data_IF_106473146314
#
_entry.id   IF_106473146314
#
_cell.length_a   1.000
_cell.length_b   1.000
_cell.length_c   1.000
_cell.angle_alpha   90.00
_cell.angle_beta   90.00
_cell.angle_gamma   90.00
#
_symmetry.space_group_name_H-M   'P 1'
#
loop_
_entity.id
_entity.type
_entity.pdbx_description
1 polymer ?
#
# COMPACT_ATOMS: atom_id res chain seq x y z
N UNK A 1 32.56 21.73 16.03
CA UNK A 1 31.83 20.62 16.24
C UNK A 1 30.23 21.09 16.29
N UNK A 2 29.83 22.20 16.19
CA UNK A 2 28.88 22.20 16.17
C UNK A 2 27.84 22.28 15.02
N UNK A 3 28.70 22.38 14.19
CA UNK A 3 28.11 22.30 12.83
C UNK A 3 28.21 20.64 12.46
N UNK A 4 28.75 19.67 12.38
CA UNK A 4 28.59 18.33 12.48
C UNK A 4 27.49 17.98 12.95
N UNK A 5 27.08 18.78 14.51
CA UNK A 5 25.56 18.56 14.88
C UNK A 5 24.46 18.88 14.79
N UNK A 6 24.43 20.35 14.14
CA UNK A 6 23.49 20.51 13.20
C UNK A 6 23.23 19.84 11.30
N UNK A 7 24.27 19.59 11.14
CA UNK A 7 24.29 18.89 9.66
C UNK A 7 23.67 17.53 9.67
N UNK A 8 23.71 16.69 11.14
CA UNK A 8 23.10 15.22 11.17
C UNK A 8 21.74 15.48 11.61
N UNK A 9 21.33 16.10 12.75
CA UNK A 9 19.88 16.63 12.86
C UNK A 9 18.99 17.19 11.77
N UNK A 10 19.55 18.05 10.67
CA UNK A 10 18.91 18.45 9.32
C UNK A 10 18.69 17.28 8.85
N UNK A 11 19.94 16.41 8.43
CA UNK A 11 19.85 15.11 7.72
C UNK A 11 18.62 13.94 7.89
N UNK A 12 18.61 14.15 9.46
CA UNK A 12 18.05 12.83 10.17
C UNK A 12 16.06 13.64 10.34
N UNK A 13 15.89 14.90 10.08
CA UNK A 13 14.59 15.77 10.24
C UNK A 13 13.91 15.58 8.69
N UNK A 14 14.97 15.76 7.79
CA UNK A 14 14.80 15.56 5.95
C UNK A 14 14.28 14.36 5.90
N UNK A 15 14.88 13.39 6.22
CA UNK A 15 14.69 11.90 6.35
C UNK A 15 13.43 11.36 6.90
N UNK A 16 13.06 11.88 7.58
CA UNK A 16 11.56 11.04 8.69
C UNK A 16 10.46 11.67 8.04
N UNK A 17 10.66 13.37 7.40
CA UNK A 17 9.82 13.48 6.52
C UNK A 17 9.54 13.30 5.45
N UNK A 18 10.72 12.99 5.13
CA UNK A 18 10.50 11.74 3.18
C UNK A 18 9.70 10.56 3.35
N UNK A 19 10.13 9.66 4.46
CA UNK A 19 9.89 8.01 5.02
C UNK A 19 8.34 8.51 5.43
N UNK A 20 7.65 9.74 5.91
CA UNK A 20 6.60 9.70 6.52
C UNK A 20 5.53 10.30 5.03
N UNK A 21 6.13 10.59 4.39
CA UNK A 21 5.17 11.11 3.13
C UNK A 21 5.28 9.92 2.20
N UNK A 22 6.21 9.41 1.74
CA UNK A 22 6.96 8.13 1.22
C UNK A 22 5.46 7.23 1.41
N UNK A 23 5.07 6.84 3.15
CA UNK A 23 4.31 6.04 3.87
C UNK A 23 2.81 6.20 3.51
N UNK A 24 2.62 7.06 3.30
CA UNK A 24 1.17 7.88 3.49
C UNK A 24 1.17 7.38 1.70
N UNK A 25 1.94 7.95 1.03
CA UNK A 25 1.65 7.95 -0.19
C UNK A 25 1.20 6.56 -0.83
N UNK A 26 1.94 5.38 -0.30
CA UNK A 26 1.89 4.38 -0.60
C UNK A 26 0.64 3.75 -0.04
N UNK A 27 0.58 3.89 1.02
CA UNK A 27 -0.71 3.27 1.96
C UNK A 27 -2.23 3.63 1.38
N UNK A 28 -2.15 4.83 0.62
CA UNK A 28 -3.48 5.39 -0.19
C UNK A 28 -3.75 4.57 -1.35
N UNK A 29 -2.19 4.29 -2.06
CA UNK A 29 -1.87 3.94 -3.64
C UNK A 29 -2.59 2.87 -3.30
N UNK A 30 -2.22 1.48 -2.16
CA UNK A 30 -2.37 0.35 -2.02
C UNK A 30 -3.95 0.63 -1.71
N UNK A 31 -4.93 0.96 -1.28
CA UNK A 31 -5.87 1.16 -0.99
C UNK A 31 -6.45 1.40 -1.49
N UNK A 32 -6.39 2.31 -2.46
CA UNK A 32 -7.35 2.44 -4.29
C UNK A 32 -7.31 1.56 -5.02
N UNK A 33 -5.88 1.16 -5.19
CA UNK A 33 -5.73 -0.42 -5.75
C UNK A 33 -6.53 -1.63 -5.58
N UNK A 34 -6.36 -2.04 -4.27
CA UNK A 34 -7.10 -2.85 -3.49
C UNK A 34 -8.34 -2.75 -3.76
N UNK A 35 -9.03 -1.57 -3.41
CA UNK A 35 -10.60 -1.10 -3.63
C UNK A 35 -11.35 -1.43 -5.75
N UNK A 36 -10.14 -0.90 -6.65
CA UNK A 36 -10.21 -1.11 -8.15
C UNK A 36 -10.43 -2.73 -8.10
N UNK A 37 -9.34 -3.27 -7.57
CA UNK A 37 -9.32 -4.72 -8.15
C UNK A 37 -10.54 -5.59 -7.28
N UNK A 38 -11.06 -5.32 -6.23
CA UNK A 38 -12.24 -5.81 -5.68
C UNK A 38 -13.63 -5.48 -6.37
N UNK A 39 -13.72 -4.38 -6.42
CA UNK A 39 -14.91 -3.53 -7.35
C UNK A 39 -14.94 -4.46 -8.91
N UNK A 40 -13.43 -4.53 -9.13
CA UNK A 40 -13.36 -5.38 -10.56
C UNK A 40 -13.69 -7.23 -10.41
N UNK A 41 -13.16 -7.56 -9.53
CA UNK A 41 -13.07 -8.89 -8.97
C UNK A 41 -14.93 -8.81 -8.97
N UNK A 42 -16.07 -8.66 -8.02
CA UNK A 42 -17.07 -8.67 -8.07
C UNK A 42 -18.17 -8.73 -9.29
N UNK A 43 -17.59 -7.08 -10.21
CA UNK A 43 -18.19 -6.95 -11.57
C UNK A 43 -18.37 -8.45 -12.11
N UNK A 44 -16.55 -9.26 -12.14
CA UNK A 44 -16.65 -10.11 -13.50
C UNK A 44 -16.99 -11.31 -12.71
N UNK A 45 -17.74 -11.53 -11.45
CA UNK A 45 -17.72 -12.44 -10.90
C UNK A 45 -19.59 -13.06 -11.45
N UNK A 46 -20.09 -11.31 -11.79
CA UNK A 46 -21.64 -12.11 -12.11
C UNK A 46 -21.51 -11.79 -13.79
N UNK A 47 -20.38 -12.06 -14.22
CA UNK A 47 -20.51 -12.34 -16.14
C UNK A 47 -20.46 -13.76 -15.95
N UNK A 48 -21.52 -14.31 -17.22
CA UNK A 48 -21.64 -15.92 -17.15
C UNK A 48 -20.90 -15.85 -18.31
N UNK A 49 -19.86 -15.28 -18.69
CA UNK A 49 -18.60 -15.28 -19.76
C UNK A 49 -17.45 -16.23 -19.60
N UNK A 50 -16.97 -16.95 -20.29
CA UNK A 50 -15.63 -17.38 -19.91
C UNK A 50 -14.76 -16.59 -19.82
N UNK A 51 -14.72 -15.18 -20.82
CA UNK A 51 -13.79 -14.21 -20.34
C UNK A 51 -14.35 -13.49 -19.08
N UNK A 52 -15.37 -13.37 -18.68
CA UNK A 52 -15.63 -12.93 -17.00
C UNK A 52 -14.88 -13.93 -15.74
N UNK A 53 -15.20 -15.19 -16.34
CA UNK A 53 -14.21 -16.01 -15.40
C UNK A 53 -12.81 -16.05 -15.09
N UNK A 54 -12.22 -15.79 -16.93
CA UNK A 54 -10.65 -15.58 -16.93
C UNK A 54 -10.33 -14.11 -16.10
N UNK A 55 -10.94 -13.35 -16.40
CA UNK A 55 -10.50 -11.97 -15.57
C UNK A 55 -10.50 -12.13 -13.46
N UNK A 56 -11.80 -12.56 -13.41
CA UNK A 56 -11.98 -12.73 -11.78
C UNK A 56 -10.96 -13.88 -11.01
N UNK A 57 -10.11 -14.71 -12.28
CA UNK A 57 -9.07 -15.76 -11.46
C UNK A 57 -7.78 -14.53 -11.33
N UNK A 58 -7.61 -13.83 -12.64
CA UNK A 58 -6.40 -12.75 -12.70
C UNK A 58 -6.85 -12.14 -11.46
N UNK A 59 -7.70 -11.19 -11.36
CA UNK A 59 -8.10 -10.43 -10.45
C UNK A 59 -7.60 -10.95 -9.08
N UNK A 60 -7.58 -12.52 -9.03
CA UNK A 60 -7.74 -12.95 -7.71
C UNK A 60 -6.03 -12.82 -7.00
N UNK A 61 -5.38 -13.29 -8.41
CA UNK A 61 -4.33 -13.65 -8.09
C UNK A 61 -3.80 -12.08 -7.41
N UNK A 62 -4.11 -11.03 -8.02
CA UNK A 62 -3.12 -9.83 -7.57
C UNK A 62 -3.78 -9.51 -6.32
N UNK A 63 -5.05 -9.67 -6.00
CA UNK A 63 -5.62 -9.19 -4.50
C UNK A 63 -5.09 -9.41 -3.80
N UNK A 64 -4.25 -10.92 -3.55
CA UNK A 64 -3.90 -11.37 -2.43
C UNK A 64 -2.61 -10.72 -1.72
N UNK A 65 -1.79 -11.06 -2.79
CA UNK A 65 -0.65 -10.01 -2.34
C UNK A 65 -0.74 -8.27 -2.36
N UNK A 66 -1.63 -7.63 -2.78
CA UNK A 66 -1.73 -6.38 -2.28
C UNK A 66 -2.48 -6.54 -0.95
N UNK A 67 -3.37 -7.43 -0.89
CA UNK A 67 -3.74 -7.58 0.43
C UNK A 67 -3.00 -7.50 1.52
N UNK A 68 -2.06 -8.45 1.60
CA UNK A 68 -0.82 -8.96 2.52
C UNK A 68 -0.27 -7.18 2.51
N UNK A 69 0.68 -6.66 1.52
CA UNK A 69 1.29 -5.29 1.38
C UNK A 69 0.10 -4.42 2.34
N UNK A 70 -1.25 -4.13 2.11
CA UNK A 70 -1.90 -3.42 2.88
C UNK A 70 -2.17 -3.59 4.16
N UNK A 71 -2.02 -5.14 4.72
CA UNK A 71 -2.28 -5.69 6.00
C UNK A 71 -0.84 -5.45 7.05
N UNK A 72 0.34 -6.03 6.12
CA UNK A 72 1.71 -5.78 6.89
C UNK A 72 1.71 -4.03 6.97
N UNK A 73 1.67 -3.18 6.24
CA UNK A 73 1.71 -1.71 6.32
C UNK A 73 0.91 -1.24 7.65
N UNK A 74 -0.42 -2.05 7.80
CA UNK A 74 -1.32 -1.51 8.95
C UNK A 74 -0.81 -1.82 10.09
N UNK A 75 -0.19 -3.14 10.12
CA UNK A 75 0.43 -3.98 11.31
C UNK A 75 1.58 -3.13 12.02
N UNK A 76 2.69 -2.77 11.04
CA UNK A 76 3.85 -1.93 10.74
C UNK A 76 3.13 -0.62 12.20
N UNK A 77 2.31 -0.29 11.12
CA UNK A 77 2.06 1.68 11.90
C UNK A 77 1.10 1.24 13.19
N UNK A 78 0.62 0.10 13.50
CA UNK A 78 -0.28 -0.06 15.14
C UNK A 78 0.98 -0.53 15.90
N UNK A 79 2.42 -1.61 15.79
CA UNK A 79 3.31 -1.85 16.32
C UNK A 79 4.20 -0.28 16.41
N UNK A 80 3.96 0.64 15.48
CA UNK A 80 4.78 2.02 16.00
C UNK A 80 4.12 2.95 17.28
N UNK A 81 2.53 2.72 16.73
CA UNK A 81 1.88 3.36 17.70
C UNK A 81 1.86 2.85 19.46
N UNK A 82 1.46 1.70 19.27
CA UNK A 82 1.20 0.97 20.50
C UNK A 82 2.78 0.75 21.29
#
# INVERSE_FOLDING_TARGET
MITTVTTVTTVTTVTTIVALGLTATLSLASVATLMVFLTARELASTGLSRFSLRIARFTSVGILPLALAFAAIVAIKIAEIL
#
